data_IF_238800093864
#
_entry.id   IF_238800093864
#
_cell.length_a   1.000
_cell.length_b   1.000
_cell.length_c   1.000
_cell.angle_alpha   90.00
_cell.angle_beta   90.00
_cell.angle_gamma   90.00
#
_symmetry.space_group_name_H-M   'P 1'
#
loop_
_entity.id
_entity.type
_entity.pdbx_description
1 polymer ?
#
# COMPACT_ATOMS: atom_id res chain seq x y z
N UNK A 1 -0.18 13.57 -24.51
CA UNK A 1 -0.92 14.17 -24.01
C UNK A 1 -2.17 15.04 -24.66
N UNK A 2 -3.11 14.91 -23.93
CA UNK A 2 -4.97 15.45 -24.44
C UNK A 2 -5.01 16.58 -22.81
N UNK A 3 -5.79 17.53 -23.50
CA UNK A 3 -6.98 17.97 -21.80
C UNK A 3 -8.13 17.83 -21.92
N UNK A 4 -8.68 16.58 -22.72
CA UNK A 4 -10.11 16.33 -23.43
C UNK A 4 -10.67 15.22 -23.49
N UNK A 5 -11.19 14.21 -23.17
CA UNK A 5 -11.66 12.79 -23.23
C UNK A 5 -12.04 12.52 -24.82
N UNK A 6 -11.83 13.52 -25.67
CA UNK A 6 -12.07 13.19 -27.13
C UNK A 6 -10.33 13.67 -27.59
N UNK A 7 -9.72 13.95 -27.26
CA UNK A 7 -8.77 13.66 -27.79
C UNK A 7 -7.82 14.73 -28.65
N UNK A 8 -8.84 16.14 -28.59
CA UNK A 8 -8.36 17.46 -29.25
C UNK A 8 -8.03 17.97 -28.76
N UNK A 9 -7.27 18.63 -28.27
CA UNK A 9 -6.52 19.42 -27.25
C UNK A 9 -5.60 18.84 -26.59
N UNK A 10 -4.34 18.79 -27.87
CA UNK A 10 -2.73 18.22 -27.20
C UNK A 10 -2.34 18.91 -26.48
N UNK A 11 -1.96 18.69 -25.07
CA UNK A 11 -0.71 19.29 -23.97
C UNK A 11 0.52 18.95 -24.30
N UNK A 12 1.28 20.53 -24.35
CA UNK A 12 2.58 20.52 -24.32
C UNK A 12 2.94 20.54 -23.00
N UNK A 13 3.89 19.33 -22.27
CA UNK A 13 5.01 19.66 -21.10
C UNK A 13 6.31 20.26 -21.18
N UNK A 14 6.62 21.20 -20.02
CA UNK A 14 7.87 21.83 -20.43
C UNK A 14 8.64 20.73 -19.92
N UNK A 15 10.09 20.66 -20.71
CA UNK A 15 11.26 19.52 -20.44
C UNK A 15 11.35 19.32 -18.86
N UNK A 16 11.12 19.88 -18.12
CA UNK A 16 11.20 20.00 -16.65
C UNK A 16 9.87 19.69 -16.07
N UNK A 17 9.03 18.90 -14.99
CA UNK A 17 8.07 18.99 -14.77
C UNK A 17 8.38 19.50 -13.52
N UNK A 18 7.45 20.57 -13.00
CA UNK A 18 7.21 21.28 -11.70
C UNK A 18 6.44 20.16 -10.79
N UNK A 19 7.38 20.35 -9.88
CA UNK A 19 6.70 19.12 -8.75
C UNK A 19 4.98 19.40 -8.29
N UNK A 20 4.90 20.68 -8.59
CA UNK A 20 3.22 21.19 -8.54
C UNK A 20 2.34 20.71 -9.23
N UNK A 21 3.06 20.67 -10.48
CA UNK A 21 1.92 19.69 -11.42
C UNK A 21 1.66 18.21 -11.35
N UNK A 22 1.90 17.47 -10.10
CA UNK A 22 1.86 16.04 -9.96
C UNK A 22 0.05 15.99 -9.69
N UNK A 23 -0.49 16.96 -9.13
CA UNK A 23 -2.23 17.28 -8.83
C UNK A 23 -2.58 17.31 -9.87
N UNK A 24 -2.37 18.11 -11.37
CA UNK A 24 -3.13 17.53 -12.10
C UNK A 24 -3.08 16.45 -13.22
N UNK A 25 -1.60 16.31 -12.72
CA UNK A 25 -1.29 14.55 -13.48
C UNK A 25 -2.58 13.66 -12.42
N UNK A 26 -2.58 13.83 -11.46
CA UNK A 26 -3.41 12.89 -10.77
C UNK A 26 -4.72 12.86 -11.10
N UNK A 27 -5.45 13.88 -11.42
CA UNK A 27 -6.91 14.33 -12.19
C UNK A 27 -7.06 13.71 -13.45
N UNK A 28 -6.06 13.76 -14.06
CA UNK A 28 -5.93 13.08 -15.71
C UNK A 28 -5.62 11.81 -15.76
N UNK A 29 -4.92 11.44 -15.12
CA UNK A 29 -4.52 9.63 -14.77
C UNK A 29 -5.38 8.90 -14.68
N UNK A 30 -6.44 9.40 -13.70
CA UNK A 30 -7.75 8.54 -13.39
C UNK A 30 -7.84 7.59 -14.99
N UNK A 31 -8.33 8.98 -16.42
CA UNK A 31 -9.18 7.90 -17.51
C UNK A 31 -7.80 7.17 -18.35
N UNK A 32 -6.45 7.43 -17.43
CA UNK A 32 -4.96 7.31 -18.62
C UNK A 32 -4.66 6.10 -18.16
N UNK A 33 -4.83 5.85 -16.56
CA UNK A 33 -4.57 4.52 -15.94
C UNK A 33 -5.33 3.29 -16.22
N UNK A 34 -7.07 3.43 -16.51
CA UNK A 34 -7.73 2.13 -17.20
C UNK A 34 -7.28 1.71 -18.30
N UNK A 35 -6.43 2.74 -18.86
CA UNK A 35 -6.36 2.27 -20.24
C UNK A 35 -5.12 1.71 -20.44
N UNK A 36 -3.91 1.93 -19.34
CA UNK A 36 -3.06 1.14 -18.65
C UNK A 36 -2.67 0.09 -18.39
N UNK A 37 -4.13 -0.21 -17.45
CA UNK A 37 -4.10 -1.31 -16.56
C UNK A 37 -4.25 -2.50 -17.76
N UNK A 38 -3.17 -3.34 -17.78
CA UNK A 38 -3.26 -4.83 -18.55
C UNK A 38 -4.29 -5.56 -17.78
N UNK A 39 -5.33 -5.35 -18.37
CA UNK A 39 -7.00 -6.54 -17.56
C UNK A 39 -6.43 -7.83 -17.73
N UNK A 40 -5.57 -8.16 -18.68
CA UNK A 40 -5.51 -9.95 -18.28
C UNK A 40 -4.56 -10.24 -17.32
N UNK A 41 -3.80 -9.50 -16.96
CA UNK A 41 -2.65 -9.45 -15.40
C UNK A 41 -3.36 -9.00 -14.23
N UNK A 42 -4.83 -8.76 -14.04
CA UNK A 42 -5.25 -8.30 -13.14
C UNK A 42 -6.26 -9.60 -12.89
N UNK A 43 -6.51 -10.02 -11.78
CA UNK A 43 -7.34 -11.31 -11.16
C UNK A 43 -8.34 -10.56 -10.25
N UNK A 44 -9.40 -10.54 -10.56
CA UNK A 44 -10.66 -9.50 -9.43
C UNK A 44 -11.66 -11.00 -9.18
N UNK A 45 -12.17 -10.92 -8.43
CA UNK A 45 -13.53 -11.82 -8.31
C UNK A 45 -14.15 -10.73 -7.79
N UNK A 46 -16.17 -10.96 -7.91
CA UNK A 46 -17.31 -10.40 -7.67
C UNK A 46 -17.96 -11.17 -7.51
N UNK A 47 -17.61 -11.43 -5.44
CA UNK A 47 -18.64 -12.42 -5.05
C UNK A 47 -19.79 -11.84 -3.89
N UNK A 48 -21.19 -12.19 -4.12
CA UNK A 48 -22.25 -12.08 -2.91
C UNK A 48 -21.63 -11.93 -1.81
N UNK A 49 -20.90 -11.13 -0.73
CA UNK A 49 -20.41 -11.52 0.06
C UNK A 49 -21.22 -10.60 1.24
N UNK A 50 -21.69 -9.49 0.83
CA UNK A 50 -22.01 -8.15 2.02
C UNK A 50 -23.80 -8.47 1.70
N UNK A 51 -24.08 -8.51 3.10
CA UNK A 51 -25.95 -8.45 2.84
C UNK A 51 -26.00 -6.83 3.80
N UNK A 52 -26.61 -6.03 2.89
CA UNK A 52 -26.97 -4.77 3.31
C UNK A 52 -28.60 -4.64 4.31
N UNK A 53 -28.22 -4.44 5.31
CA UNK A 53 -29.21 -4.49 6.27
C UNK A 53 -30.13 -3.29 5.57
N UNK A 54 -29.77 -2.09 5.49
CA UNK A 54 -30.10 -1.05 4.83
C UNK A 54 -31.16 -1.14 3.72
N UNK A 55 -31.10 -1.69 2.62
CA UNK A 55 -31.73 -2.32 1.37
C UNK A 55 -32.47 -3.83 1.37
N UNK A 56 -32.19 -4.27 2.50
CA UNK A 56 -32.49 -5.77 2.06
C UNK A 56 -31.67 -6.95 1.31
N UNK A 57 -30.57 -6.51 0.99
CA UNK A 57 -29.91 -7.12 -0.51
C UNK A 57 -28.54 -7.69 -0.10
N UNK A 58 -28.16 -8.58 -0.46
CA UNK A 58 -27.18 -8.94 -0.86
C UNK A 58 -26.15 -7.79 -1.71
N UNK A 59 -25.35 -7.60 -1.54
CA UNK A 59 -24.15 -6.96 -2.76
C UNK A 59 -22.82 -7.50 -2.88
N UNK A 60 -22.82 -7.34 -4.40
CA UNK A 60 -20.94 -8.18 -4.54
C UNK A 60 -20.04 -6.98 -4.37
N UNK A 61 -19.16 -7.66 -3.60
CA UNK A 61 -17.87 -6.91 -3.12
C UNK A 61 -16.65 -7.39 -4.12
N UNK A 62 -16.60 -6.22 -5.01
CA UNK A 62 -14.66 -6.44 -5.80
C UNK A 62 -14.20 -6.73 -5.43
N UNK A 63 -13.21 -7.82 -5.37
CA UNK A 63 -11.99 -8.30 -4.63
C UNK A 63 -10.81 -7.98 -5.73
N UNK A 64 -9.61 -7.46 -5.12
CA UNK A 64 -8.41 -7.48 -5.99
C UNK A 64 -7.72 -9.13 -5.45
N UNK A 65 -7.70 -9.82 -6.39
CA UNK A 65 -6.93 -10.90 -6.46
C UNK A 65 -5.06 -11.64 -6.15
N UNK A 66 -5.08 -10.83 -8.30
CA UNK A 66 -3.39 -11.10 -8.59
C UNK A 66 -3.50 -9.87 -8.91
N UNK A 67 -2.37 -8.76 -9.25
CA UNK A 67 -1.72 -8.16 -10.22
C UNK A 67 -0.85 -8.46 -10.26
N UNK A 68 0.25 -8.74 -11.32
CA UNK A 68 1.20 -9.38 -11.99
C UNK A 68 1.35 -8.31 -13.32
N UNK A 69 2.34 -7.74 -13.09
CA UNK A 69 2.28 -6.79 -14.53
C UNK A 69 3.68 -5.84 -13.85
N UNK A 70 4.77 -6.04 -15.33
CA UNK A 70 5.83 -5.44 -14.62
C UNK A 70 5.89 -3.73 -14.72
N UNK A 71 4.45 -3.04 -14.47
CA UNK A 71 4.64 -1.91 -14.81
C UNK A 71 5.56 -0.94 -13.28
N UNK A 72 6.12 0.14 -13.54
CA UNK A 72 6.44 0.77 -12.43
C UNK A 72 5.38 1.46 -11.80
N UNK A 73 4.22 1.77 -11.69
CA UNK A 73 3.32 2.14 -11.08
C UNK A 73 2.31 1.49 -11.24
N UNK A 74 1.44 0.90 -10.06
CA UNK A 74 0.01 0.83 -10.21
C UNK A 74 -0.78 1.83 -9.79
N UNK A 75 -2.10 1.81 -10.31
CA UNK A 75 -2.92 2.67 -9.28
C UNK A 75 -3.93 1.23 -9.41
N UNK A 76 -4.65 1.21 -7.87
CA UNK A 76 -6.06 -0.33 -8.10
C UNK A 76 -6.82 0.92 -8.44
N UNK A 77 -7.96 0.10 -9.51
CA UNK A 77 -9.23 0.51 -9.59
C UNK A 77 -9.98 1.02 -8.31
N UNK A 78 -10.85 1.71 -8.62
CA UNK A 78 -11.74 2.10 -7.92
C UNK A 78 -13.11 1.01 -7.40
N UNK A 79 -13.13 0.46 -8.59
CA UNK A 79 -13.75 -0.98 -8.20
C UNK A 79 -13.50 -1.83 -7.60
N UNK A 80 -12.37 -2.12 -6.76
CA UNK A 80 -11.65 -3.20 -5.69
C UNK A 80 -11.99 -2.64 -4.54
N UNK A 81 -12.62 -3.34 -3.77
CA UNK A 81 -12.99 -2.92 -2.05
C UNK A 81 -12.07 -3.78 -1.29
N UNK A 82 -11.74 -4.95 -1.78
CA UNK A 82 -11.34 -5.94 -1.02
C UNK A 82 -9.96 -6.13 -1.38
N UNK A 83 -8.90 -6.20 -1.21
CA UNK A 83 -7.44 -6.79 -1.11
C UNK A 83 -6.80 -8.48 -1.17
N UNK A 84 -6.86 -9.29 -1.46
CA UNK A 84 -6.28 -10.22 -1.16
C UNK A 84 -4.78 -10.73 -0.67
N UNK A 85 -4.52 -11.61 0.16
CA UNK A 85 -3.11 -12.22 0.39
C UNK A 85 -2.06 -12.02 -0.95
N UNK A 86 -1.10 -11.93 -0.85
CA UNK A 86 -0.13 -11.52 -2.26
C UNK A 86 -0.62 -11.19 -3.47
N UNK A 87 -1.42 -10.02 -3.61
CA UNK A 87 -2.44 -9.80 -4.57
C UNK A 87 -1.48 -8.89 -5.30
N UNK A 88 -0.26 -8.20 -4.60
CA UNK A 88 0.54 -7.44 -5.49
C UNK A 88 1.99 -7.93 -5.77
N UNK A 89 3.06 -8.04 -6.82
CA UNK A 89 3.80 -8.81 -7.29
C UNK A 89 4.88 -7.90 -7.08
N UNK A 90 6.33 -8.64 -7.54
CA UNK A 90 7.29 -8.12 -7.99
C UNK A 90 7.18 -7.06 -9.29
N UNK A 91 8.10 -5.88 -9.22
CA UNK A 91 7.85 -5.00 -10.54
C UNK A 91 7.27 -3.90 -10.11
N UNK A 92 6.54 -3.40 -9.12
CA UNK A 92 5.46 -2.44 -8.94
C UNK A 92 6.50 -1.88 -8.12
N UNK A 93 7.25 -0.40 -8.27
CA UNK A 93 7.77 0.83 -7.63
C UNK A 93 6.58 1.54 -7.06
N UNK A 94 5.87 1.55 -7.33
CA UNK A 94 5.00 3.06 -6.66
C UNK A 94 3.58 1.86 -7.16
N UNK A 95 2.49 1.99 -6.20
CA UNK A 95 1.52 1.85 -5.63
C UNK A 95 0.47 2.99 -5.28
N UNK A 96 -1.04 3.21 -6.31
CA UNK A 96 -1.54 3.68 -5.40
C UNK A 96 -3.06 2.83 -4.65
N UNK A 97 -3.41 3.06 -3.66
CA UNK A 97 -4.78 2.80 -3.00
C UNK A 97 -5.87 3.45 -3.37
N UNK A 98 -6.74 2.71 -3.98
CA UNK A 98 -8.31 3.59 -4.96
C UNK A 98 -8.78 4.10 -3.69
N UNK A 99 -10.13 4.93 -4.10
CA UNK A 99 -10.59 5.41 -3.02
C UNK A 99 -11.72 4.29 -2.25
N UNK A 100 -12.10 3.63 -3.27
CA UNK A 100 -12.96 2.23 -2.61
C UNK A 100 -12.70 1.16 -1.67
N UNK A 101 -10.88 1.31 -1.67
CA UNK A 101 -10.27 0.06 -0.84
C UNK A 101 -10.82 -0.06 0.59
N UNK A 102 -11.23 -0.73 0.99
CA UNK A 102 -11.92 -0.79 2.77
C UNK A 102 -11.17 -2.05 3.29
N UNK A 103 -10.78 -3.08 2.84
CA UNK A 103 -10.08 -4.23 3.86
C UNK A 103 -8.93 -4.37 2.29
N UNK A 104 -7.95 -4.56 3.07
CA UNK A 104 -6.66 -5.09 2.96
C UNK A 104 -5.87 -6.23 3.58
N UNK A 105 -5.66 -7.19 3.04
CA UNK A 105 -4.86 -8.94 4.20
C UNK A 105 -3.48 -8.33 4.03
N UNK A 106 -3.34 -8.31 5.69
CA UNK A 106 -2.10 -8.50 5.93
C UNK A 106 -0.63 -8.80 5.34
N UNK A 107 -0.63 -9.91 3.97
CA UNK A 107 -0.50 -10.29 3.61
C UNK A 107 -0.43 -9.64 2.05
N UNK A 108 -1.15 -8.62 1.69
CA UNK A 108 -1.27 -8.83 0.12
C UNK A 108 0.43 -7.99 -0.35
N UNK A 109 1.00 -7.60 0.27
CA UNK A 109 2.49 -7.23 -0.62
C UNK A 109 3.77 -7.77 -0.01
N UNK A 110 3.38 -9.20 0.71
CA UNK A 110 4.79 -9.94 1.03
C UNK A 110 5.62 -10.27 -0.88
N UNK A 111 4.96 -10.36 -1.98
CA UNK A 111 5.35 -10.31 -2.97
C UNK A 111 5.77 -9.34 -3.45
N UNK A 112 5.95 -7.57 -3.19
CA UNK A 112 5.45 -6.70 -3.67
C UNK A 112 7.55 -6.37 -3.71
N UNK A 113 8.51 -7.12 -3.66
CA UNK A 113 9.72 -7.27 -3.52
C UNK A 113 9.91 -5.93 -4.36
N UNK A 114 9.51 -4.94 -4.97
CA UNK A 114 10.13 -3.80 -6.06
C UNK A 114 9.83 -2.53 -4.78
N UNK A 115 8.90 -2.60 -4.40
CA UNK A 115 7.97 -1.53 -4.09
C UNK A 115 8.50 -0.45 -3.18
N UNK A 116 8.61 0.67 -3.46
CA UNK A 116 9.27 1.71 -3.03
C UNK A 116 8.51 2.80 -2.05
N UNK A 117 7.42 2.74 -2.50
CA UNK A 117 6.27 4.11 -2.12
C UNK A 117 5.03 3.44 -2.54
N UNK A 118 3.84 3.67 -1.47
CA UNK A 118 2.67 4.13 -1.70
C UNK A 118 1.86 5.46 -1.66
N UNK A 119 0.89 4.96 -2.32
CA UNK A 119 -0.42 6.55 -2.68
C UNK A 119 -1.67 6.01 -2.02
N UNK A 120 -2.23 6.63 -1.62
CA UNK A 120 -3.55 6.53 -1.20
C UNK A 120 -4.47 7.63 -1.96
N UNK A 121 -5.60 7.53 -2.31
CA UNK A 121 -6.70 8.16 -3.17
C UNK A 121 -6.71 9.44 -1.89
N UNK A 122 -7.26 10.43 -1.87
CA UNK A 122 -7.60 11.69 -0.79
C UNK A 122 -9.19 11.15 -0.71
N UNK A 123 -9.80 10.56 -1.06
CA UNK A 123 -11.26 10.01 -1.17
C UNK A 123 -11.40 9.10 -0.50
N UNK A 124 -10.27 7.97 -0.15
CA UNK A 124 -10.29 6.82 1.10
C UNK A 124 -10.17 6.99 2.37
N UNK A 125 -11.20 6.39 3.27
CA UNK A 125 -11.52 6.77 4.31
C UNK A 125 -10.93 5.72 5.39
N UNK A 126 -10.07 4.57 5.06
CA UNK A 126 -9.91 3.32 6.06
C UNK A 126 -8.11 3.50 5.53
N UNK A 127 -7.65 4.28 4.61
CA UNK A 127 -5.68 4.28 4.48
C UNK A 127 -5.67 5.67 4.34
N UNK A 128 -4.49 5.82 4.67
CA UNK A 128 -3.45 6.92 4.02
C UNK A 128 -2.04 6.68 4.14
N UNK A 129 -1.44 7.66 3.57
CA UNK A 129 -0.23 7.55 3.38
C UNK A 129 0.89 8.85 3.99
N UNK A 130 1.82 8.40 4.81
CA UNK A 130 2.89 8.97 5.35
C UNK A 130 3.70 8.70 5.00
N UNK A 131 5.00 9.83 4.36
CA UNK A 131 6.41 9.73 3.72
C UNK A 131 6.04 8.31 2.83
N UNK A 132 5.33 8.05 2.27
CA UNK A 132 4.53 6.46 1.39
C UNK A 132 4.84 5.51 1.74
N UNK A 133 4.76 5.48 3.43
CA UNK A 133 4.40 4.21 4.48
C UNK A 133 2.65 4.30 4.17
N UNK A 134 1.80 2.84 4.79
CA UNK A 134 0.99 2.61 4.73
C UNK A 134 0.33 2.53 5.42
N UNK A 135 -0.36 3.23 6.50
CA UNK A 135 -1.32 3.30 7.09
C UNK A 135 -3.32 3.16 7.19
N UNK A 136 -3.49 2.78 8.34
CA UNK A 136 -5.11 2.56 8.28
C UNK A 136 -5.28 4.03 8.98
N UNK A 137 -6.95 4.20 9.25
CA UNK A 137 -7.62 5.22 9.12
C UNK A 137 -7.53 4.71 11.10
N UNK A 138 -7.64 3.93 11.51
CA UNK A 138 -7.31 3.60 13.15
C UNK A 138 -6.11 3.33 13.59
N UNK A 139 -5.10 3.69 13.41
CA UNK A 139 -4.18 4.38 13.64
C UNK A 139 -2.54 3.02 13.48
N UNK A 140 -3.43 1.88 12.85
CA UNK A 140 -2.33 0.75 12.07
C UNK A 140 -1.37 0.65 11.39
N UNK A 141 0.62 0.76 11.40
CA UNK A 141 1.39 0.74 10.24
C UNK A 141 0.63 -0.30 9.35
N UNK A 142 0.32 -0.51 8.32
CA UNK A 142 0.04 -1.58 7.37
C UNK A 142 1.13 -2.22 6.49
N UNK A 143 1.92 -1.30 6.27
CA UNK A 143 2.95 -2.06 5.27
C UNK A 143 4.01 -0.97 5.20
N UNK A 144 5.17 -1.18 4.99
CA UNK A 144 6.35 -0.51 4.90
C UNK A 144 7.08 -1.08 3.94
N UNK A 145 7.36 0.00 2.29
CA UNK A 145 7.96 -0.71 1.45
C UNK A 145 8.76 -0.92 1.42
N UNK A 146 8.97 -2.22 0.32
CA UNK A 146 10.16 -2.95 0.72
C UNK A 146 11.76 -2.26 0.31
N UNK A 147 11.81 -1.71 -0.82
CA UNK A 147 12.72 -0.62 -1.23
C UNK A 147 12.68 0.40 -0.82
N UNK A 148 11.80 1.05 -0.71
CA UNK A 148 12.50 2.64 0.48
C UNK A 148 13.47 2.80 0.87
N UNK A 149 14.36 3.48 0.79
CA UNK A 149 15.55 4.23 0.89
C UNK A 149 16.24 4.89 1.76
N UNK A 150 15.63 3.90 3.04
CA UNK A 150 15.76 4.29 4.08
C UNK A 150 16.52 3.29 5.20
N UNK A 151 17.60 3.64 5.82
CA UNK A 151 18.81 2.67 6.67
C UNK A 151 17.97 2.53 8.20
N UNK A 152 16.96 3.84 8.65
CA UNK A 152 16.56 4.11 9.45
C UNK A 152 15.09 4.45 9.44
N UNK A 153 14.16 4.30 10.64
CA UNK A 153 12.76 4.73 10.34
C UNK A 153 12.04 4.86 11.56
N UNK A 154 11.42 5.96 11.74
CA UNK A 154 10.97 6.03 12.92
C UNK A 154 9.23 6.27 12.31
N UNK A 155 8.51 5.40 13.45
CA UNK A 155 7.03 5.25 13.17
C UNK A 155 6.26 7.09 13.66
N UNK A 156 5.49 6.85 13.16
CA UNK A 156 5.27 8.46 13.66
C UNK A 156 4.32 8.16 15.27
N UNK A 157 4.44 9.27 15.92
CA UNK A 157 3.70 9.54 16.53
C UNK A 157 1.96 9.22 16.54
N UNK A 158 0.76 8.58 16.83
CA UNK A 158 -0.30 8.36 16.87
C UNK A 158 -0.48 6.91 16.29
N UNK A 159 0.58 6.28 15.59
CA UNK A 159 0.61 5.12 15.58
C UNK A 159 0.62 4.40 16.50
N UNK A 160 -0.50 3.72 16.83
CA UNK A 160 -0.45 2.30 18.45
C UNK A 160 -0.61 1.39 17.59
N UNK A 161 -0.45 0.73 16.64
CA UNK A 161 -0.45 -0.80 16.04
C UNK A 161 0.54 -1.06 15.31
N UNK A 162 1.07 -2.16 15.17
CA UNK A 162 2.28 -2.53 14.06
C UNK A 162 1.45 -3.66 13.42
N UNK A 163 1.16 -3.90 12.12
CA UNK A 163 0.15 -4.77 11.23
C UNK A 163 1.38 -5.96 10.87
N UNK A 164 0.61 -6.91 10.54
CA UNK A 164 0.88 -8.14 10.93
C UNK A 164 1.92 -8.32 9.01
N UNK A 165 3.32 -8.84 9.07
CA UNK A 165 3.76 -8.58 7.86
C UNK A 165 4.41 -6.95 7.52
N UNK A 166 4.03 -6.16 8.12
CA UNK A 166 4.30 -4.61 8.03
C UNK A 166 5.79 -4.26 7.28
N UNK A 167 6.80 -4.91 8.20
CA UNK A 167 8.19 -4.76 7.48
C UNK A 167 8.54 -6.11 7.47
N UNK A 168 7.75 -7.45 6.88
CA UNK A 168 8.37 -8.45 6.66
C UNK A 168 9.44 -8.69 5.56
N UNK A 169 10.31 -9.31 5.31
CA UNK A 169 11.07 -9.57 3.91
C UNK A 169 10.78 -10.80 3.93
N UNK A 170 10.73 -10.98 2.34
CA UNK A 170 10.66 -12.06 2.00
C UNK A 170 12.08 -13.18 1.69
N UNK A 171 11.95 -14.02 2.11
CA UNK A 171 13.22 -15.88 2.35
C UNK A 171 14.45 -14.89 0.97
N UNK A 172 15.76 -14.86 1.44
CA UNK A 172 16.52 -14.75 0.92
C UNK A 172 16.69 -13.08 0.25
N UNK A 173 16.12 -12.18 0.61
CA UNK A 173 15.85 -10.67 -0.27
C UNK A 173 16.76 -10.07 1.25
N UNK A 174 16.86 -8.85 0.85
CA UNK A 174 17.47 -8.02 1.38
C UNK A 174 16.84 -6.32 1.15
N UNK A 175 16.79 -6.01 3.14
CA UNK A 175 16.15 -4.68 2.68
C UNK A 175 17.00 -3.69 3.10
N UNK A 176 16.93 -2.39 2.70
CA UNK A 176 18.29 -1.44 2.64
C UNK A 176 17.55 -0.53 4.71
N UNK A 177 15.89 -1.03 4.71
CA UNK A 177 16.48 -0.66 6.41
C UNK A 177 17.32 -1.83 7.44
N UNK A 178 17.76 -0.83 8.41
CA UNK A 178 18.25 -2.06 9.74
C UNK A 178 17.74 -1.30 10.97
N UNK A 179 17.03 -0.04 11.07
CA UNK A 179 16.45 0.28 12.00
C UNK A 179 15.18 0.35 12.09
N UNK A 180 14.35 0.04 13.25
CA UNK A 180 12.89 0.55 13.47
C UNK A 180 12.46 0.97 14.69
N UNK A 181 12.35 2.74 15.43
CA UNK A 181 12.00 3.35 16.27
C UNK A 181 10.45 3.24 16.30
N UNK A 182 9.95 2.79 17.60
CA UNK A 182 8.57 2.71 17.85
C UNK A 182 8.69 3.85 18.98
N UNK A 183 7.43 4.51 18.69
CA UNK A 183 6.95 5.38 19.48
C UNK A 183 6.24 5.10 20.57
N UNK A 184 6.34 6.10 22.11
CA UNK A 184 5.39 4.93 23.29
C UNK A 184 3.75 4.75 23.02
N UNK A 185 3.27 5.64 21.81
CA UNK A 185 1.94 5.26 21.22
C UNK A 185 1.93 3.81 20.94
N UNK A 186 2.52 3.15 20.23
CA UNK A 186 2.93 1.64 19.87
C UNK A 186 2.34 0.64 20.99
N UNK A 187 1.59 0.21 21.01
CA UNK A 187 1.15 -0.76 22.24
C UNK A 187 0.80 -2.03 21.54
N UNK A 188 1.08 -2.35 20.44
CA UNK A 188 0.60 -3.45 19.86
C UNK A 188 1.22 -3.44 18.57
N UNK A 189 2.36 -5.30 18.23
CA UNK A 189 3.01 -5.53 17.28
C UNK A 189 2.37 -7.05 16.90
N UNK A 190 2.12 -7.02 16.01
CA UNK A 190 0.86 -8.26 15.18
C UNK A 190 2.29 -9.15 14.61
N UNK A 191 1.54 -10.81 14.75
CA UNK A 191 2.98 -11.58 14.79
C UNK A 191 3.45 -11.63 12.95
N UNK A 192 4.99 -11.88 13.05
CA UNK A 192 5.26 -11.86 12.02
C UNK A 192 5.24 -10.41 11.22
N UNK A 193 5.18 -9.56 12.03
CA UNK A 193 5.65 -8.05 11.22
C UNK A 193 7.08 -7.45 11.16
N UNK A 194 7.93 -8.05 11.65
CA UNK A 194 8.80 -8.31 11.17
C UNK A 194 9.97 -9.08 10.32
N UNK A 195 9.39 -10.11 10.03
CA UNK A 195 9.64 -11.58 9.88
C UNK A 195 10.26 -11.15 8.58
N UNK A 196 11.53 -11.85 8.25
CA UNK A 196 12.73 -12.50 7.53
C UNK A 196 13.61 -11.24 7.48
N UNK A 197 13.65 -10.67 8.57
CA UNK A 197 15.06 -9.74 8.96
C UNK A 197 16.06 -10.46 9.40
N UNK A 198 17.41 -10.66 8.74
CA UNK A 198 18.53 -11.31 9.23
C UNK A 198 19.39 -9.81 9.78
N UNK A 199 20.41 -10.14 10.43
CA UNK A 199 21.27 -9.09 11.05
C UNK A 199 22.09 -8.50 10.30
N UNK A 200 22.35 -7.24 10.64
CA UNK A 200 21.83 -6.32 11.70
C UNK A 200 20.58 -5.55 11.57
N UNK A 201 19.47 -6.39 12.23
CA UNK A 201 18.46 -5.26 11.99
C UNK A 201 18.13 -4.80 13.87
N UNK A 202 17.42 -4.21 13.86
CA UNK A 202 16.74 -3.61 15.41
C UNK A 202 15.96 -2.54 15.50
N UNK A 203 14.88 -3.74 15.72
CA UNK A 203 13.74 -2.49 16.61
C UNK A 203 13.98 -2.07 17.95
N UNK A 204 13.74 -1.21 18.22
CA UNK A 204 14.11 -0.15 19.15
C UNK A 204 12.70 0.31 19.99
N UNK A 205 12.54 0.79 21.47
CA UNK A 205 11.55 0.97 21.87
C UNK A 205 11.26 1.17 23.23
N UNK A 206 10.95 1.60 23.61
CA UNK A 206 10.48 2.60 25.37
C UNK A 206 9.91 2.24 26.03
N UNK A 207 8.83 1.17 25.27
CA UNK A 207 7.89 0.38 25.98
C UNK A 207 7.73 -0.75 26.11
N UNK A 208 8.21 -1.52 27.12
CA UNK A 208 9.15 -2.71 27.42
C UNK A 208 8.19 -3.90 27.43
N UNK A 209 6.80 -3.30 27.64
CA UNK A 209 5.82 -4.37 26.96
C UNK A 209 5.76 -5.02 26.18
N UNK A 210 6.42 -4.40 25.23
CA UNK A 210 6.13 -5.00 23.51
C UNK A 210 7.51 -5.71 23.21
N UNK A 211 8.21 -5.49 23.93
CA UNK A 211 9.90 -6.89 23.88
C UNK A 211 9.58 -8.09 24.12
N UNK A 212 8.08 -8.73 24.15
CA UNK A 212 8.37 -10.18 24.38
C UNK A 212 7.56 -10.36 23.14
N UNK A 213 6.89 -9.45 22.35
CA UNK A 213 6.11 -9.71 20.78
C UNK A 213 7.34 -9.40 20.03
N UNK A 214 8.09 -8.24 20.19
CA UNK A 214 9.00 -8.50 19.29
C UNK A 214 10.41 -9.42 19.36
N UNK A 215 10.54 -9.98 20.20
CA UNK A 215 11.57 -10.75 20.68
C UNK A 215 10.97 -12.31 20.15
N UNK A 216 9.75 -12.46 19.59
CA UNK A 216 8.66 -13.44 19.14
C UNK A 216 8.85 -13.56 17.30
N UNK A 217 9.62 -12.59 16.94
CA UNK A 217 9.62 -12.30 15.66
C UNK A 217 10.90 -13.21 15.17
#
# INVERSE_FOLDING_TARGET
WFSDAEWTNQITFPSVMPEKNLDIYLGYTYKLWDDFVNWDKLDGNYDWDEYDPATGNWRQVPKLISYNNNQRYFHIPDQFEIMYADAIHEGIRYLEIGASMRQIDPAAFRSAVDLERFYVDPANTHYYTQDGVLYSADGTLIAYPYKKDNQQFTVPDGVTSIGAYAFAIPEGKESPLLQVQLPCSVTSVAENAFAGHERPFAVMTENTSLNAQIDAE
#
